data_IF_415144597265
#
_entry.id   IF_415144597265
#
_cell.length_a   1.000
_cell.length_b   1.000
_cell.length_c   1.000
_cell.angle_alpha   90.00
_cell.angle_beta   90.00
_cell.angle_gamma   90.00
#
_symmetry.space_group_name_H-M   'P 1'
#
loop_
_entity.id
_entity.type
_entity.pdbx_description
1 polymer ?
#
# COMPACT_ATOMS: atom_id res chain seq x y z
N UNK A 1 -25.00 -3.91 1.56
CA UNK A 1 -23.38 -3.84 1.25
C UNK A 1 -22.29 -2.61 1.76
N UNK A 2 -21.56 -2.81 2.35
CA UNK A 2 -20.47 -2.24 3.30
C UNK A 2 -20.15 -1.21 1.96
N UNK A 3 -19.99 -0.20 2.92
CA UNK A 3 -19.16 1.01 2.05
C UNK A 3 -18.86 1.73 2.90
N UNK A 4 -17.22 1.86 1.77
CA UNK A 4 -15.93 2.75 2.55
C UNK A 4 -16.07 3.97 2.36
N UNK A 5 -15.39 4.79 2.94
CA UNK A 5 -15.26 6.40 3.01
C UNK A 5 -14.06 6.08 2.09
N UNK A 6 -13.90 7.21 1.08
CA UNK A 6 -12.81 7.65 -0.45
C UNK A 6 -11.45 8.19 0.42
N UNK A 7 -10.02 7.47 0.61
CA UNK A 7 -8.95 7.65 1.19
C UNK A 7 -8.57 9.10 0.88
N UNK A 8 -9.10 9.96 0.31
CA UNK A 8 -8.52 11.33 -0.03
C UNK A 8 -9.10 12.04 1.11
N UNK A 9 -8.15 12.67 1.61
CA UNK A 9 -8.11 13.94 2.77
C UNK A 9 -9.79 14.84 2.34
N UNK A 10 -10.61 14.73 3.90
CA UNK A 10 -11.92 15.51 4.01
C UNK A 10 -12.65 15.54 2.65
N UNK A 11 -12.00 13.80 1.79
CA UNK A 11 -13.51 13.25 1.02
C UNK A 11 -14.49 12.39 1.51
N UNK A 12 -16.07 12.66 1.66
CA UNK A 12 -16.80 11.95 2.26
C UNK A 12 -17.59 11.48 1.03
N UNK A 13 -17.16 10.82 0.26
CA UNK A 13 -17.53 9.95 -1.08
C UNK A 13 -17.67 8.72 0.12
N UNK A 14 -18.96 8.02 -0.60
CA UNK A 14 -18.99 6.69 -0.18
C UNK A 14 -18.57 6.24 -1.70
N UNK A 15 -17.42 4.80 -1.48
CA UNK A 15 -17.15 3.69 -2.22
C UNK A 15 -17.72 2.30 -1.83
N UNK A 16 -17.92 1.73 -3.22
CA UNK A 16 -17.51 0.28 -2.85
C UNK A 16 -16.69 -0.29 -1.76
N UNK A 17 -16.73 -1.39 -1.00
CA UNK A 17 -15.16 -1.95 -0.17
C UNK A 17 -14.32 -1.83 -1.27
N UNK A 18 -14.72 -2.55 -2.64
CA UNK A 18 -13.48 -2.98 -3.53
C UNK A 18 -12.52 -1.59 -4.50
N UNK A 19 -13.07 -0.42 -4.17
CA UNK A 19 -12.34 0.80 -4.48
C UNK A 19 -11.74 1.30 -3.76
N UNK A 20 -10.93 2.07 -3.99
CA UNK A 20 -9.60 2.55 -2.89
C UNK A 20 -9.98 4.30 -2.46
N UNK A 21 -10.70 5.08 -3.54
CA UNK A 21 -11.16 5.95 -3.81
C UNK A 21 -12.11 6.51 -4.80
N UNK A 22 -12.99 7.50 -4.83
CA UNK A 22 -13.84 7.90 -5.65
C UNK A 22 -13.30 8.78 -6.88
N UNK A 23 -13.74 8.03 -8.20
CA UNK A 23 -13.43 8.21 -9.41
C UNK A 23 -12.92 9.26 -9.72
N UNK A 24 -13.32 10.91 -8.87
CA UNK A 24 -12.59 11.58 -8.82
C UNK A 24 -11.21 12.11 -9.05
N UNK A 25 -11.09 11.77 -7.61
CA UNK A 25 -9.78 11.49 -7.04
C UNK A 25 -9.06 10.71 -6.93
N UNK A 26 -9.21 9.32 -7.50
CA UNK A 26 -8.81 8.69 -8.48
C UNK A 26 -8.03 8.67 -10.02
N UNK A 27 -9.07 9.90 -10.41
CA UNK A 27 -8.68 10.31 -11.52
C UNK A 27 -7.33 11.30 -11.44
N UNK A 28 -6.92 12.27 -10.44
CA UNK A 28 -5.85 13.38 -9.62
C UNK A 28 -4.82 12.28 -9.69
N UNK A 29 -4.70 10.87 -9.40
CA UNK A 29 -3.45 9.94 -9.21
C UNK A 29 -2.62 9.91 -10.67
N UNK A 30 -1.47 10.37 -11.10
CA UNK A 30 -0.55 9.73 -12.13
C UNK A 30 -0.66 8.19 -12.90
N UNK A 31 -0.40 8.42 -14.08
CA UNK A 31 -1.08 6.97 -14.50
C UNK A 31 -0.11 5.67 -13.85
N UNK A 32 1.31 6.02 -13.85
CA UNK A 32 2.41 5.49 -13.43
C UNK A 32 2.21 4.74 -11.77
N UNK A 33 1.29 5.74 -11.36
CA UNK A 33 0.73 5.91 -9.68
C UNK A 33 -0.22 5.15 -9.63
N UNK A 34 -0.98 5.13 -10.26
CA UNK A 34 -2.77 4.33 -10.24
C UNK A 34 -1.65 2.79 -10.75
N UNK A 35 -1.05 2.69 -11.43
CA UNK A 35 -0.84 1.13 -12.43
C UNK A 35 -0.19 0.53 -10.29
N UNK A 36 0.89 0.92 -9.71
CA UNK A 36 1.46 0.92 -8.51
C UNK A 36 0.25 0.30 -7.63
N UNK A 37 -0.44 1.16 -7.32
CA UNK A 37 -1.18 1.30 -6.31
C UNK A 37 -2.58 0.07 -6.35
N UNK A 38 -2.76 0.25 -7.70
CA UNK A 38 -3.57 -0.61 -7.90
C UNK A 38 -3.17 -2.41 -7.76
N UNK A 39 -1.86 -2.79 -9.09
CA UNK A 39 -1.49 -3.75 -8.19
C UNK A 39 -1.19 -4.58 -6.93
N UNK A 40 -0.47 -3.38 -6.47
CA UNK A 40 -0.61 -3.42 -4.65
C UNK A 40 -2.00 -3.83 -3.89
N UNK A 41 -3.30 -2.66 -4.35
CA UNK A 41 -4.37 -2.97 -3.70
C UNK A 41 -5.02 -4.72 -4.21
N UNK A 42 -4.69 -4.69 -5.33
CA UNK A 42 -4.96 -5.80 -5.57
C UNK A 42 -4.39 -7.28 -5.42
N UNK A 43 -2.95 -7.39 -4.74
CA UNK A 43 -2.23 -7.97 -4.00
C UNK A 43 -2.80 -8.94 -3.09
N UNK A 44 -2.98 -7.44 -1.99
CA UNK A 44 -3.34 -8.21 -0.97
C UNK A 44 -5.49 -8.19 -0.63
N UNK A 45 -6.35 -8.50 -2.31
CA UNK A 45 -7.40 -8.32 -2.27
C UNK A 45 -8.05 -10.34 -1.87
N UNK A 46 -7.93 -10.87 -0.96
CA UNK A 46 -8.87 -11.48 -0.12
C UNK A 46 -8.68 -12.31 0.95
N UNK A 47 -7.47 -11.90 2.00
CA UNK A 47 -6.66 -12.18 3.26
C UNK A 47 -6.66 -11.50 3.93
N UNK A 48 -7.49 -10.53 4.26
CA UNK A 48 -7.36 -10.06 6.00
C UNK A 48 -7.05 -11.20 6.72
N UNK A 49 -6.30 -12.13 6.60
CA UNK A 49 -6.19 -13.29 7.94
C UNK A 49 -5.12 -12.24 8.36
N UNK A 50 -5.49 -12.58 9.91
CA UNK A 50 -4.29 -12.23 10.93
C UNK A 50 -3.29 -12.90 10.57
N UNK A 51 -2.86 -14.22 9.38
CA UNK A 51 -1.69 -14.31 9.19
C UNK A 51 -1.12 -13.37 7.92
N UNK A 52 -1.57 -13.02 7.13
CA UNK A 52 -1.04 -11.99 6.41
C UNK A 52 -0.32 -10.94 6.91
N UNK A 53 -1.34 -10.38 7.97
CA UNK A 53 -0.69 -9.05 8.86
C UNK A 53 1.04 -9.73 9.83
N UNK A 54 0.74 -10.79 10.20
CA UNK A 54 1.75 -11.31 10.83
C UNK A 54 2.82 -11.42 10.29
N UNK A 55 2.45 -11.69 8.55
CA UNK A 55 3.72 -11.91 8.01
C UNK A 55 4.35 -11.05 7.60
N UNK A 56 3.11 -10.03 7.15
CA UNK A 56 4.16 -8.50 6.74
C UNK A 56 4.53 -8.16 8.40
N UNK A 57 4.09 -8.41 9.24
CA UNK A 57 5.14 -7.45 10.65
C UNK A 57 5.90 -8.14 11.10
N UNK A 58 6.25 -9.89 10.49
CA UNK A 58 7.21 -10.57 10.34
C UNK A 58 8.66 -9.72 9.44
N UNK A 59 8.13 -10.02 8.26
CA UNK A 59 9.03 -9.36 6.95
C UNK A 59 9.66 -7.93 7.58
N UNK A 60 9.18 -7.16 8.36
CA UNK A 60 9.26 -5.68 8.75
C UNK A 60 10.68 -5.71 9.81
N UNK A 61 10.32 -6.69 10.79
CA UNK A 61 11.23 -6.98 12.02
C UNK A 61 12.49 -7.77 11.07
N UNK A 62 12.42 -8.78 10.19
CA UNK A 62 13.41 -9.40 9.59
C UNK A 62 14.25 -8.66 9.06
N UNK A 63 13.83 -7.78 8.38
CA UNK A 63 14.28 -6.40 7.65
C UNK A 63 15.26 -5.50 8.13
N UNK A 64 14.53 -5.22 9.68
CA UNK A 64 15.01 -4.69 10.39
C UNK A 64 16.60 -5.10 11.17
N UNK A 65 16.09 -6.57 11.74
CA UNK A 65 16.84 -7.50 12.12
C UNK A 65 18.79 -7.57 11.27
N UNK A 66 17.75 -7.59 9.78
CA UNK A 66 19.25 -8.10 8.54
C UNK A 66 19.82 -6.25 8.49
N UNK A 67 19.36 -5.30 8.64
CA UNK A 67 19.80 -4.05 8.64
C UNK A 67 19.97 -3.52 9.81
N UNK A 68 20.28 -4.15 11.10
CA UNK A 68 21.01 -3.71 11.95
C UNK A 68 21.20 -2.66 12.29
N UNK A 69 20.43 -2.07 13.24
CA UNK A 69 19.98 -0.90 14.57
C UNK A 69 21.13 -0.01 13.94
N UNK A 70 21.04 0.79 12.87
CA UNK A 70 22.27 1.77 12.79
C UNK A 70 21.78 2.54 10.92
N UNK A 71 21.76 3.62 11.21
CA UNK A 71 21.38 4.81 10.20
C UNK A 71 20.87 4.20 8.73
N UNK A 72 19.48 4.50 7.81
CA UNK A 72 18.95 4.17 7.03
C UNK A 72 20.04 5.32 5.97
N UNK A 73 21.04 4.60 5.57
CA UNK A 73 21.67 5.24 4.66
C UNK A 73 20.83 5.60 2.94
N UNK A 74 20.47 6.30 2.95
CA UNK A 74 19.83 6.82 1.43
C UNK A 74 20.22 6.61 0.35
N UNK A 75 21.81 6.38 0.05
CA UNK A 75 22.64 5.99 -0.94
C UNK A 75 22.04 4.08 -0.90
N UNK A 76 21.61 3.31 -0.45
CA UNK A 76 21.04 2.37 -0.87
C UNK A 76 20.13 1.54 -1.58
N UNK A 77 19.12 2.64 -1.68
CA UNK A 77 17.75 2.49 -2.24
C UNK A 77 18.11 2.64 -4.19
N UNK A 78 19.20 3.20 -4.26
CA UNK A 78 19.20 3.42 -5.67
C UNK A 78 19.60 2.27 -6.50
N UNK A 79 19.79 1.51 -5.84
CA UNK A 79 20.88 0.58 -7.37
C UNK A 79 20.19 -0.98 -6.54
N UNK A 80 19.07 -1.27 -7.56
CA UNK A 80 19.05 -2.43 -7.67
C UNK A 80 17.58 -2.58 -8.94
N UNK A 81 18.28 -2.40 -9.76
CA UNK A 81 17.30 -2.55 -10.73
C UNK A 81 18.29 -3.21 -12.09
N UNK A 82 19.03 -4.22 -12.26
CA UNK A 82 19.66 -4.70 -13.69
C UNK A 82 19.28 -6.41 -13.91
#
# INVERSE_FOLDING_TARGET
MSANRCAAFKCGARIAPTFLMCPRHWAMVPGPIKEKVWTAYRAHDRDASLTACLEATKAIVDFEAEMGNGKLDATKIAGRNK
#
